data_IF_103982870537
#
_entry.id   IF_103982870537
#
_cell.length_a   1.000
_cell.length_b   1.000
_cell.length_c   1.000
_cell.angle_alpha   90.00
_cell.angle_beta   90.00
_cell.angle_gamma   90.00
#
_symmetry.space_group_name_H-M   'P 1'
#
loop_
_entity.id
_entity.type
_entity.pdbx_description
1 polymer ?
#
# COMPACT_ATOMS: atom_id res chain seq x y z
N UNK A 1 1.10 -10.06 9.89
CA UNK A 1 0.42 -8.75 8.96
C UNK A 1 -0.51 -9.50 8.57
N UNK A 2 0.14 -10.89 7.94
CA UNK A 2 -1.02 -11.56 7.04
C UNK A 2 -2.52 -11.41 7.70
N UNK A 3 -2.92 -11.98 8.44
CA UNK A 3 -3.99 -12.21 9.47
C UNK A 3 -4.71 -10.84 9.45
N UNK A 4 -4.37 -9.30 9.71
CA UNK A 4 -5.43 -8.46 10.07
C UNK A 4 -5.71 -8.39 8.30
N UNK A 5 -4.57 -8.43 7.25
CA UNK A 5 -5.39 -8.32 6.00
C UNK A 5 -6.12 -9.33 5.38
N UNK A 6 -5.91 -10.70 5.25
CA UNK A 6 -6.88 -11.66 4.70
C UNK A 6 -7.78 -12.14 5.66
N UNK A 7 -7.95 -11.48 7.14
CA UNK A 7 -8.67 -12.01 7.88
C UNK A 7 -9.87 -11.21 8.82
N UNK A 8 -9.29 -10.33 9.44
CA UNK A 8 -9.75 -9.16 9.88
C UNK A 8 -10.22 -8.42 9.35
N UNK A 9 -9.37 -7.57 8.62
CA UNK A 9 -9.89 -6.40 7.90
C UNK A 9 -11.30 -6.67 7.23
N UNK A 10 -10.66 -8.10 6.24
CA UNK A 10 -12.05 -8.44 5.45
C UNK A 10 -13.71 -9.07 6.03
N UNK A 11 -13.18 -9.58 7.14
CA UNK A 11 -14.36 -10.14 7.93
C UNK A 11 -15.39 -8.70 8.98
N UNK A 12 -14.12 -8.00 9.17
CA UNK A 12 -15.32 -6.55 9.97
C UNK A 12 -15.95 -5.68 8.80
N UNK A 13 -14.98 -5.71 7.45
CA UNK A 13 -15.83 -5.21 6.53
C UNK A 13 -17.07 -5.49 6.11
N UNK A 14 -16.82 -6.98 5.82
CA UNK A 14 -18.47 -7.44 5.35
C UNK A 14 -19.46 -7.77 6.06
N UNK A 15 -19.02 -8.16 7.70
CA UNK A 15 -19.97 -7.70 8.67
C UNK A 15 -20.38 -6.53 8.99
N UNK A 16 -19.78 -5.50 8.59
CA UNK A 16 -19.99 -4.16 9.19
C UNK A 16 -21.62 -3.51 7.94
N UNK A 17 -21.37 -4.28 6.64
CA UNK A 17 -22.24 -3.95 5.47
C UNK A 17 -23.15 -5.04 5.60
N UNK A 18 -23.40 -5.97 6.39
CA UNK A 18 -24.05 -7.24 6.05
C UNK A 18 -25.63 -6.78 6.20
N UNK A 19 -26.26 -6.54 5.74
CA UNK A 19 -28.28 -6.40 5.80
C UNK A 19 -28.39 -5.15 5.00
N UNK A 20 -27.66 -4.33 4.21
CA UNK A 20 -27.76 -3.19 3.65
C UNK A 20 -27.46 -3.18 1.79
N UNK A 21 -28.14 -2.37 1.16
CA UNK A 21 -27.78 -2.56 -0.42
C UNK A 21 -26.28 -2.16 -0.87
N UNK A 22 -25.46 -2.91 -1.10
CA UNK A 22 -23.97 -2.37 -1.20
C UNK A 22 -23.93 -1.17 -2.29
N UNK A 23 -24.65 -1.46 -3.35
CA UNK A 23 -24.67 -0.35 -4.57
C UNK A 23 -25.35 0.99 -4.41
N UNK A 24 -26.09 0.59 -3.36
CA UNK A 24 -27.12 2.24 -3.07
C UNK A 24 -26.84 2.92 -2.29
N UNK A 25 -26.15 2.41 -0.76
CA UNK A 25 -25.72 2.79 0.46
C UNK A 25 -24.59 3.56 0.30
N UNK A 26 -23.65 4.42 0.96
CA UNK A 26 -22.26 4.43 1.01
C UNK A 26 -21.79 3.93 2.63
N UNK A 27 -20.95 3.75 2.87
CA UNK A 27 -20.33 3.20 4.30
C UNK A 27 -20.27 4.25 5.20
N UNK A 28 -20.34 5.55 5.20
CA UNK A 28 -20.31 6.57 5.88
C UNK A 28 -21.71 6.44 5.90
N UNK A 29 -22.84 6.38 5.43
CA UNK A 29 -24.33 5.96 5.40
C UNK A 29 -24.81 5.03 6.82
N UNK A 30 -24.13 4.03 6.55
CA UNK A 30 -24.45 2.97 7.35
C UNK A 30 -23.54 3.02 8.82
N UNK A 31 -22.77 3.91 9.28
CA UNK A 31 -22.39 4.47 10.06
C UNK A 31 -22.55 5.50 10.77
N UNK A 32 -23.30 6.38 9.61
CA UNK A 32 -24.06 7.29 11.04
C UNK A 32 -25.44 6.81 11.95
N UNK A 33 -25.53 5.66 11.47
CA UNK A 33 -27.09 4.83 12.15
C UNK A 33 -26.29 5.16 14.14
N UNK A 34 -27.08 5.85 14.72
CA UNK A 34 -26.37 5.53 16.42
C UNK A 34 -25.83 4.99 16.67
N UNK A 35 -26.05 3.56 16.57
CA UNK A 35 -25.30 2.07 17.06
C UNK A 35 -23.68 1.82 16.52
N UNK A 36 -23.81 2.67 15.12
CA UNK A 36 -22.60 2.21 14.60
C UNK A 36 -21.53 2.84 14.23
N UNK A 37 -21.77 4.10 14.60
CA UNK A 37 -20.71 5.43 14.56
C UNK A 37 -19.22 4.60 14.73
N UNK A 38 -19.38 4.76 16.51
CA UNK A 38 -18.17 4.06 17.02
C UNK A 38 -17.74 2.60 15.94
N UNK A 39 -18.64 1.49 15.43
CA UNK A 39 -18.05 0.64 14.25
C UNK A 39 -17.24 1.50 13.40
N UNK A 40 -17.69 2.03 12.44
CA UNK A 40 -16.98 3.16 11.69
C UNK A 40 -15.80 3.88 12.03
N UNK A 41 -15.91 4.50 13.30
CA UNK A 41 -14.46 4.81 13.28
C UNK A 41 -13.22 3.85 14.15
N UNK A 42 -14.22 2.53 14.63
CA UNK A 42 -13.11 1.56 14.87
C UNK A 42 -11.83 0.71 13.55
N UNK A 43 -13.40 0.52 12.71
CA UNK A 43 -12.82 0.52 10.86
C UNK A 43 -12.03 1.27 10.82
N UNK A 44 -11.77 2.84 10.52
CA UNK A 44 -11.09 4.03 10.30
C UNK A 44 -9.93 3.47 10.54
N UNK A 45 -9.55 3.41 12.27
CA UNK A 45 -8.48 3.17 12.62
C UNK A 45 -7.96 2.28 12.66
N UNK A 46 -8.54 0.94 12.60
CA UNK A 46 -8.15 -0.67 12.18
C UNK A 46 -7.23 -0.49 10.44
N UNK A 47 -8.21 0.06 9.49
CA UNK A 47 -7.85 0.54 8.40
C UNK A 47 -6.43 1.39 7.95
N UNK A 48 -6.71 2.69 8.75
CA UNK A 48 -5.69 3.13 8.75
C UNK A 48 -4.00 2.59 9.41
N UNK A 49 -4.18 1.96 11.04
CA UNK A 49 -3.26 1.65 11.07
C UNK A 49 -2.59 0.60 10.80
N UNK A 50 -3.08 -0.10 9.77
CA UNK A 50 -2.66 -0.93 9.06
C UNK A 50 -2.30 -0.61 7.92
N UNK A 51 -2.41 0.03 7.67
CA UNK A 51 -1.26 1.14 6.18
C UNK A 51 -0.38 2.03 6.97
N UNK A 52 -0.42 2.31 8.17
CA UNK A 52 0.81 3.04 8.68
C UNK A 52 1.66 2.16 8.95
N UNK A 53 1.49 0.77 9.43
CA UNK A 53 2.39 -0.48 9.91
C UNK A 53 2.66 -0.80 8.38
N UNK A 54 2.27 -1.11 7.51
CA UNK A 54 2.95 -1.61 5.67
C UNK A 54 4.17 -0.27 5.66
N UNK A 55 3.40 0.33 5.75
CA UNK A 55 3.79 2.05 5.56
C UNK A 55 5.64 2.27 6.02
N UNK A 56 5.88 1.83 7.61
CA UNK A 56 6.91 1.50 8.46
C UNK A 56 7.98 0.87 8.02
N UNK A 57 7.10 -0.22 7.67
CA UNK A 57 8.40 -1.54 7.36
C UNK A 57 8.57 -1.58 5.90
N UNK A 58 7.94 -1.01 4.73
CA UNK A 58 8.49 -0.38 3.92
C UNK A 58 9.91 0.38 3.80
N UNK A 59 9.04 1.60 4.79
CA UNK A 59 9.94 2.95 4.83
C UNK A 59 11.58 1.96 5.53
N UNK A 60 11.19 1.12 6.76
CA UNK A 60 12.59 0.46 7.01
C UNK A 60 13.15 -0.49 6.33
N UNK A 61 13.24 -0.93 5.67
CA UNK A 61 13.47 -1.45 4.52
C UNK A 61 14.01 -0.97 2.56
N UNK A 62 13.66 0.13 2.59
CA UNK A 62 13.76 0.73 1.41
C UNK A 62 13.86 2.43 1.75
N UNK A 63 15.30 2.93 0.94
CA UNK A 63 15.33 4.56 1.17
C UNK A 63 13.82 4.72 -0.14
N UNK A 64 12.96 5.27 0.69
CA UNK A 64 12.07 5.52 0.07
C UNK A 64 11.87 7.22 -0.18
N UNK A 65 11.70 7.65 -1.56
CA UNK A 65 11.92 8.88 -1.70
C UNK A 65 11.08 9.75 -0.62
N UNK A 66 11.56 11.07 -0.35
CA UNK A 66 10.76 11.96 0.98
C UNK A 66 9.37 12.20 0.43
N UNK A 67 8.49 12.41 -0.70
CA UNK A 67 7.47 12.53 -1.44
C UNK A 67 6.41 11.48 -1.29
N UNK A 68 6.79 10.17 -1.84
CA UNK A 68 6.17 9.14 -1.41
C UNK A 68 6.41 8.94 0.20
N UNK A 69 7.07 9.15 0.77
CA UNK A 69 7.25 8.89 2.10
C UNK A 69 5.91 9.57 2.80
N UNK A 70 5.72 10.93 2.16
CA UNK A 70 4.42 11.73 2.99
C UNK A 70 3.34 11.53 2.57
N UNK A 71 3.18 10.19 1.29
CA UNK A 71 1.67 10.21 0.43
C UNK A 71 0.99 9.12 1.60
N UNK A 72 1.44 8.03 2.68
CA UNK A 72 0.57 8.06 3.59
C UNK A 72 0.40 8.89 5.32
N UNK A 73 1.42 9.10 5.49
CA UNK A 73 0.89 10.45 6.49
C UNK A 73 0.14 11.29 6.31
N UNK A 74 0.03 11.69 4.76
CA UNK A 74 -1.43 12.50 4.04
C UNK A 74 -2.63 11.88 3.90
N UNK A 75 -2.40 10.53 3.89
CA UNK A 75 -3.54 9.55 3.33
C UNK A 75 -4.23 9.62 5.41
N UNK A 76 -3.61 9.09 6.06
CA UNK A 76 -4.24 9.06 7.17
C UNK A 76 -4.87 10.25 7.91
N UNK A 77 -4.33 11.38 7.38
CA UNK A 77 -4.68 13.06 8.33
C UNK A 77 -6.00 12.78 7.34
N UNK A 78 -6.50 12.60 5.95
CA UNK A 78 -7.57 12.68 5.40
C UNK A 78 -8.58 11.61 6.16
N UNK A 79 -7.95 10.48 6.20
CA UNK A 79 -8.70 9.38 6.61
C UNK A 79 -9.54 9.71 8.02
N UNK A 80 -8.71 10.52 8.90
CA UNK A 80 -9.27 10.91 9.85
C UNK A 80 -10.03 11.77 10.23
N UNK A 81 -10.24 12.67 9.10
CA UNK A 81 -10.48 13.80 8.65
C UNK A 81 -12.04 13.75 8.89
N UNK A 82 -12.09 12.40 7.59
CA UNK A 82 -13.36 12.18 7.00
C UNK A 82 -14.16 10.96 8.09
N UNK A 83 -13.37 10.23 8.74
CA UNK A 83 -14.20 9.57 10.27
C UNK A 83 -14.86 10.81 10.89
N UNK A 84 -13.88 11.70 11.21
CA UNK A 84 -14.40 12.57 12.78
C UNK A 84 -15.67 13.96 11.99
N UNK A 85 -15.36 13.65 10.98
CA UNK A 85 -16.76 15.05 9.88
C UNK A 85 -18.01 14.18 9.79
N UNK A 86 -18.59 14.45 10.51
CA UNK A 86 -19.94 13.51 10.48
C UNK A 86 -20.97 14.43 9.23
N UNK A 87 -21.04 12.77 8.75
CA UNK A 87 -21.72 12.76 7.30
C UNK A 87 -23.56 12.58 7.60
N UNK A 88 -24.29 13.99 7.33
CA UNK A 88 -25.21 14.29 7.84
C UNK A 88 -25.93 14.94 6.39
N UNK A 89 -26.21 14.30 5.30
CA UNK A 89 -26.79 15.26 4.14
C UNK A 89 -27.99 15.89 4.42
N UNK A 90 -28.96 15.38 5.45
CA UNK A 90 -30.06 15.69 5.26
C UNK A 90 -30.14 16.80 6.24
N UNK A 91 -29.43 17.54 6.96
CA UNK A 91 -29.18 18.53 7.83
C UNK A 91 -27.91 19.43 7.46
N UNK A 92 -27.42 18.72 6.97
CA UNK A 92 -25.80 19.86 6.39
C UNK A 92 -24.75 19.20 5.49
N UNK A 93 -25.60 19.88 4.18
CA UNK A 93 -24.97 19.39 3.33
C UNK A 93 -23.19 19.43 2.48
N UNK A 94 -22.51 20.47 3.15
CA UNK A 94 -21.26 21.01 2.75
C UNK A 94 -20.81 20.03 3.93
N UNK A 95 -20.77 19.65 4.53
CA UNK A 95 -20.17 18.68 5.75
C UNK A 95 -19.91 17.37 5.50
N UNK A 96 -21.27 16.96 4.46
CA UNK A 96 -21.09 15.78 3.53
C UNK A 96 -20.63 15.56 2.80
N UNK A 97 -20.55 16.90 1.77
CA UNK A 97 -19.32 16.96 0.49
C UNK A 97 -17.79 16.99 1.18
N UNK A 98 -17.55 17.86 2.04
CA UNK A 98 -16.12 17.70 2.96
C UNK A 98 -15.38 16.40 3.23
N UNK A 99 -16.75 15.10 4.05
CA UNK A 99 -16.28 13.99 3.84
C UNK A 99 -15.99 13.13 2.98
N UNK A 100 -16.98 12.86 1.88
CA UNK A 100 -16.87 12.63 0.43
C UNK A 100 -15.48 13.13 0.26
N UNK A 101 -15.13 14.27 0.01
CA UNK A 101 -13.66 14.45 -0.68
C UNK A 101 -12.63 13.93 0.33
N UNK A 102 -12.75 14.43 1.76
CA UNK A 102 -11.67 13.68 2.17
C UNK A 102 -11.14 12.12 2.21
N UNK A 103 -12.41 11.18 2.20
CA UNK A 103 -12.59 9.60 1.73
C UNK A 103 -12.08 9.53 0.70
N UNK A 104 -12.18 10.46 -0.16
CA UNK A 104 -12.29 9.97 -1.77
C UNK A 104 -10.42 10.13 -1.92
N UNK A 105 -10.09 11.91 -1.36
CA UNK A 105 -8.63 11.84 -1.73
C UNK A 105 -7.54 11.24 -0.64
N UNK A 106 -7.83 10.62 0.12
CA UNK A 106 -7.36 9.21 1.10
C UNK A 106 -7.37 7.94 0.33
N UNK A 107 -8.41 7.31 -0.37
CA UNK A 107 -8.54 6.38 -0.98
C UNK A 107 -7.38 6.71 -1.81
N UNK A 108 -7.58 7.98 -2.98
CA UNK A 108 -6.54 8.19 -3.96
C UNK A 108 -5.06 8.13 -3.79
N UNK A 109 -4.57 9.19 -2.36
CA UNK A 109 -3.23 8.96 -1.92
C UNK A 109 -2.75 7.54 -1.69
N UNK A 110 -3.55 6.38 -0.70
CA UNK A 110 -2.84 5.45 -1.05
C UNK A 110 -2.97 4.40 -2.07
N UNK A 111 -3.88 4.24 -2.96
CA UNK A 111 -3.34 4.10 -4.63
C UNK A 111 -2.30 4.70 -5.56
N UNK A 112 -1.73 6.09 -4.96
CA UNK A 112 -0.82 6.90 -5.90
C UNK A 112 0.50 6.02 -4.63
N UNK A 113 0.37 5.76 -3.46
CA UNK A 113 1.68 5.47 -2.89
C UNK A 113 1.97 3.52 -3.21
N UNK A 114 0.86 3.30 -3.51
CA UNK A 114 1.18 1.45 -4.07
C UNK A 114 1.77 1.65 -5.26
N UNK A 115 1.04 2.68 -6.07
CA UNK A 115 1.48 2.75 -7.91
C UNK A 115 3.10 3.14 -7.51
N UNK A 116 3.27 4.62 -6.86
CA UNK A 116 5.08 4.82 -6.85
C UNK A 116 5.38 3.38 -6.20
N UNK A 117 5.52 2.81 -5.59
CA UNK A 117 6.33 1.89 -5.21
C UNK A 117 6.80 0.56 -5.55
N UNK A 118 5.57 0.03 -6.47
CA UNK A 118 5.96 -0.90 -7.54
C UNK A 118 6.33 -0.04 -8.67
N UNK A 119 6.23 1.05 -9.07
CA UNK A 119 6.79 1.68 -10.63
C UNK A 119 8.58 1.64 -9.72
N UNK A 120 8.52 2.24 -8.78
CA UNK A 120 10.13 2.36 -8.29
C UNK A 120 11.13 1.36 -8.27
N UNK A 121 10.26 -0.40 -8.07
CA UNK A 121 11.00 -1.66 -7.98
C UNK A 121 10.76 -2.46 -9.28
N UNK A 122 9.24 -1.67 -10.45
CA UNK A 122 9.48 -2.47 -11.32
C UNK A 122 10.52 -1.99 -12.33
N UNK A 123 11.43 -0.23 -12.20
CA UNK A 123 12.26 -0.40 -12.86
C UNK A 123 13.54 -1.19 -12.86
N UNK A 124 13.93 -1.88 -10.94
CA UNK A 124 15.15 -2.33 -11.10
C UNK A 124 14.52 -4.15 -11.41
N UNK A 125 13.25 -4.23 -11.25
CA UNK A 125 12.78 -6.01 -11.58
C UNK A 125 11.70 -5.84 -11.75
N UNK A 126 11.29 -5.86 -13.53
CA UNK A 126 10.70 -5.68 -14.26
C UNK A 126 9.46 -6.98 -13.93
N UNK A 127 10.39 -8.46 -14.30
CA UNK A 127 9.73 -9.62 -13.85
C UNK A 127 8.43 -10.02 -12.67
N UNK A 128 9.21 -9.19 -11.82
CA UNK A 128 8.74 -9.46 -10.05
C UNK A 128 7.52 -8.96 -10.29
N UNK A 129 7.26 -7.22 -10.98
CA UNK A 129 6.69 -6.45 -10.32
C UNK A 129 5.61 -5.64 -11.76
N UNK A 130 5.67 -6.73 -12.54
CA UNK A 130 4.61 -6.89 -13.81
C UNK A 130 3.03 -7.10 -13.01
N UNK A 131 2.71 -8.32 -11.69
CA UNK A 131 1.13 -8.54 -11.55
C UNK A 131 1.24 -7.63 -10.98
N UNK A 132 2.04 -7.34 -10.15
CA UNK A 132 1.13 -6.04 -8.75
C UNK A 132 1.16 -4.60 -10.20
N UNK A 133 1.75 -3.90 -11.04
CA UNK A 133 1.02 -3.20 -11.64
C UNK A 133 -0.43 -3.69 -12.48
N UNK A 134 -0.33 -4.57 -13.28
CA UNK A 134 -1.52 -5.57 -13.66
C UNK A 134 -2.91 -5.02 -12.39
N UNK A 135 -2.44 -5.95 -11.43
CA UNK A 135 -3.48 -5.86 -9.92
C UNK A 135 -3.65 -4.63 -9.95
N UNK A 136 -3.06 -3.72 -9.97
CA UNK A 136 -3.39 -2.05 -9.53
C UNK A 136 -4.21 -1.49 -10.37
N UNK A 137 -4.00 -1.31 -11.89
CA UNK A 137 -4.55 -1.07 -13.19
C UNK A 137 -5.92 -2.13 -12.81
N UNK A 138 -6.01 -3.04 -12.65
CA UNK A 138 -7.27 -3.94 -12.14
C UNK A 138 -7.76 -3.27 -10.80
N UNK A 139 -7.59 -2.87 -9.76
CA UNK A 139 -8.40 -1.80 -8.93
C UNK A 139 -8.26 -0.77 -9.28
N UNK A 140 -7.67 0.09 -9.83
CA UNK A 140 -8.53 1.23 -10.55
C UNK A 140 -9.67 0.88 -11.67
N UNK A 141 -9.34 0.39 -12.14
CA UNK A 141 -10.66 0.05 -13.20
C UNK A 141 -11.52 -0.13 -12.98
N UNK A 142 -11.88 -1.64 -12.16
CA UNK A 142 -13.18 -1.79 -11.34
C UNK A 142 -13.82 -0.75 -10.59
N UNK A 143 -12.90 -0.28 -10.16
CA UNK A 143 -13.36 0.97 -9.17
C UNK A 143 -14.11 2.48 -9.77
N UNK A 144 -13.40 2.39 -11.23
CA UNK A 144 -14.08 3.58 -11.99
C UNK A 144 -15.24 2.75 -12.42
N UNK A 145 -15.53 1.62 -13.17
CA UNK A 145 -16.52 0.50 -13.14
C UNK A 145 -18.02 1.08 -12.51
N UNK A 146 -17.24 0.69 -10.81
CA UNK A 146 -18.49 0.35 -9.57
C UNK A 146 -18.54 2.12 -9.47
N UNK A 147 -17.85 2.46 -9.49
CA UNK A 147 -18.36 4.08 -9.32
C UNK A 147 -19.22 4.73 -10.80
N UNK A 148 -19.22 4.35 -11.68
CA UNK A 148 -19.64 4.66 -12.97
C UNK A 148 -21.45 4.19 -12.73
N UNK A 149 -21.27 2.89 -12.61
CA UNK A 149 -22.62 2.03 -12.47
C UNK A 149 -23.29 2.91 -11.01
N UNK A 150 -22.69 3.05 -9.94
CA UNK A 150 -23.39 3.51 -8.81
C UNK A 150 -23.81 5.01 -8.67
N UNK A 151 -23.01 5.90 -9.72
CA UNK A 151 -23.32 7.02 -9.83
C UNK A 151 -22.71 7.79 -8.43
N UNK A 152 -22.09 7.10 -7.28
CA UNK A 152 -21.79 7.95 -6.15
C UNK A 152 -20.69 7.07 -5.47
N UNK A 153 -20.30 7.24 -4.72
CA UNK A 153 -19.25 6.71 -4.03
C UNK A 153 -19.96 5.12 -2.56
N UNK A 154 -20.41 4.21 -3.39
CA UNK A 154 -21.01 3.14 -2.93
C UNK A 154 -20.19 2.42 -1.69
N UNK A 155 -20.94 1.78 -0.66
CA UNK A 155 -20.35 0.79 -0.19
C UNK A 155 -19.50 -0.47 -0.78
N UNK A 156 -19.73 -1.01 -1.54
CA UNK A 156 -19.57 -1.75 -2.77
C UNK A 156 -17.94 -1.67 -2.72
N UNK A 157 -17.83 -0.35 -4.00
CA UNK A 157 -16.58 0.88 -4.16
C UNK A 157 -15.83 0.46 -2.97
N UNK A 158 -16.11 1.52 -1.55
CA UNK A 158 -15.04 1.54 -0.32
C UNK A 158 -15.04 0.43 0.23
N UNK A 159 -15.42 -1.20 0.02
CA UNK A 159 -14.90 -2.10 0.35
C UNK A 159 -14.41 -2.66 -0.59
N UNK A 160 -14.45 -2.81 -2.04
CA UNK A 160 -13.44 -3.21 -2.47
C UNK A 160 -12.22 -2.61 -3.29
N UNK A 161 -12.20 -1.17 -3.14
CA UNK A 161 -10.70 -0.70 -3.07
C UNK A 161 -10.24 -0.80 -1.64
N UNK A 162 -10.64 -0.88 -0.57
CA UNK A 162 -10.24 -0.88 1.11
C UNK A 162 -9.95 -2.37 0.53
N UNK A 163 -10.18 -3.45 0.77
CA UNK A 163 -9.87 -4.97 1.11
C UNK A 163 -8.77 -5.25 -0.13
N UNK A 164 -8.70 -4.86 -1.26
CA UNK A 164 -7.55 -5.02 -2.30
C UNK A 164 -6.43 -4.09 -2.40
N UNK A 165 -6.53 -2.90 -1.76
CA UNK A 165 -5.23 -2.60 -1.30
C UNK A 165 -5.08 -2.92 -0.43
N UNK A 166 -5.37 -3.74 0.44
CA UNK A 166 -4.72 -4.43 1.77
C UNK A 166 -4.48 -5.31 0.95
N UNK A 167 -4.90 -6.36 0.40
CA UNK A 167 -3.96 -7.35 0.18
C UNK A 167 -2.81 -7.31 -0.79
N UNK A 168 -3.21 -5.78 -1.56
CA UNK A 168 -1.90 -5.52 -2.90
C UNK A 168 -0.82 -5.00 -1.26
N UNK A 169 -1.25 -4.17 -0.54
CA UNK A 169 0.04 -3.67 0.05
C UNK A 169 0.48 -4.89 0.82
N UNK A 170 -0.56 -6.11 1.82
CA UNK A 170 0.45 -7.30 2.27
C UNK A 170 1.24 -8.01 1.77
N UNK A 171 1.28 -8.39 -0.39
CA UNK A 171 1.81 -8.65 -0.54
C UNK A 171 3.15 -8.08 -1.31
N UNK A 172 2.87 -6.59 -1.96
CA UNK A 172 4.14 -6.09 -1.59
C UNK A 172 5.24 -5.79 -0.95
N UNK A 173 4.83 -5.50 0.80
CA UNK A 173 5.52 -5.48 1.91
C UNK A 173 5.66 -6.83 1.89
N UNK A 174 5.49 -8.27 1.72
CA UNK A 174 5.82 -9.29 1.77
C UNK A 174 7.06 -9.28 0.54
N UNK A 175 7.25 -9.33 -0.49
CA UNK A 175 7.77 -9.33 -1.25
C UNK A 175 8.89 -8.75 -1.09
N UNK A 176 8.94 -7.23 -0.84
CA UNK A 176 10.29 -6.25 -0.28
C UNK A 176 11.24 -6.94 0.54
N UNK A 177 10.23 -7.46 1.65
CA UNK A 177 10.91 -8.29 2.74
C UNK A 177 11.39 -9.27 2.14
N UNK A 178 11.31 -10.34 1.35
CA UNK A 178 12.14 -11.41 0.40
C UNK A 178 13.54 -10.94 0.20
N UNK A 179 13.27 -9.77 -1.17
CA UNK A 179 14.45 -8.94 -1.42
C UNK A 179 15.65 -9.18 -0.67
N UNK A 180 15.44 -7.83 0.78
CA UNK A 180 16.09 -8.18 1.32
C UNK A 180 17.36 -9.18 2.23
N UNK A 181 16.42 -10.33 2.25
CA UNK A 181 16.77 -11.46 3.11
C UNK A 181 17.40 -12.48 1.65
N UNK A 182 17.54 -11.91 0.87
CA UNK A 182 18.70 -12.59 -0.36
C UNK A 182 19.62 -11.21 -0.74
N UNK A 183 21.05 -11.44 0.20
CA UNK A 183 22.37 -10.54 -0.41
C UNK A 183 22.83 -11.45 -1.39
N UNK A 184 22.82 -10.67 -2.48
CA UNK A 184 23.98 -11.05 -3.64
C UNK A 184 24.72 -12.49 -3.33
N UNK A 185 23.98 -13.79 -3.40
CA UNK A 185 25.19 -14.36 -3.60
C UNK A 185 25.73 -14.75 -4.66
N UNK A 186 26.77 -13.81 -5.38
CA UNK A 186 26.38 -13.75 -7.02
C UNK A 186 27.68 -13.48 -7.53
N UNK A 187 29.16 -12.65 -7.07
CA UNK A 187 30.27 -12.37 -7.21
C UNK A 187 31.63 -12.74 -6.28
N UNK A 188 32.33 -13.49 -6.56
CA UNK A 188 33.31 -13.86 -5.72
C UNK A 188 34.16 -15.06 -6.15
N UNK A 189 34.02 -15.28 -7.38
CA UNK A 189 34.49 -16.18 -8.13
C UNK A 189 36.06 -15.59 -8.68
N UNK A 190 37.50 -15.67 -8.28
CA UNK A 190 38.90 -15.95 -8.69
C UNK A 190 39.36 -14.86 -9.76
N UNK A 191 40.14 -14.14 -8.79
CA UNK A 191 41.25 -13.39 -9.81
C UNK A 191 42.11 -12.04 -8.44
N UNK A 192 43.00 -12.98 -7.75
CA UNK A 192 43.95 -12.74 -7.34
C UNK A 192 44.47 -13.63 -6.38
N UNK A 193 45.79 -14.08 -7.29
CA UNK A 193 46.67 -15.32 -6.85
C UNK A 193 47.75 -15.46 -7.68
N UNK A 194 48.48 -13.86 -8.19
CA UNK A 194 49.81 -13.95 -8.65
C UNK A 194 50.25 -12.61 -8.14
N UNK A 195 50.99 -12.53 -6.74
CA UNK A 195 51.62 -10.94 -6.46
C UNK A 195 52.33 -11.40 -5.14
N UNK A 196 53.58 -12.17 -5.08
CA UNK A 196 54.37 -11.91 -3.76
C UNK A 196 54.92 -13.42 -3.46
N UNK A 197 56.02 -13.68 -4.68
CA UNK A 197 56.67 -14.23 -3.40
C UNK A 197 58.02 -14.00 -3.91
N UNK A 198 59.01 -13.34 -3.50
CA UNK A 198 59.57 -12.98 -2.95
C UNK A 198 61.16 -13.19 -3.47
N UNK A 199 61.33 -12.64 -4.13
CA UNK A 199 63.08 -12.10 -3.58
C UNK A 199 64.42 -12.61 -3.63
N UNK A 200 64.80 -12.77 -4.62
CA UNK A 200 66.54 -13.12 -4.30
C UNK A 200 67.10 -14.29 -4.32
N UNK A 201 67.85 -14.48 -6.33
CA UNK A 201 68.69 -15.15 -6.63
C UNK A 201 68.96 -14.54 -8.03
N UNK A 202 70.17 -13.88 -7.91
CA UNK A 202 71.67 -14.06 -8.88
C UNK A 202 71.49 -13.87 -9.80
N UNK A 203 72.21 -12.69 -10.18
CA UNK A 203 73.04 -12.44 -11.31
C UNK A 203 74.36 -13.13 -11.42
N UNK A 204 73.74 -13.38 -13.16
CA UNK A 204 75.23 -13.35 -13.99
C UNK A 204 75.09 -13.89 -15.48
N UNK A 205 74.82 -13.09 -15.87
CA UNK A 205 75.11 -13.34 -17.73
C UNK A 205 76.01 -12.23 -18.41
N UNK A 206 77.05 -12.21 -18.32
CA UNK A 206 78.36 -11.40 -19.18
C UNK A 206 79.09 -12.59 -19.28
N UNK A 207 79.46 -12.98 -20.12
CA UNK A 207 81.14 -13.69 -21.33
C UNK A 207 80.02 -14.73 -22.07
N UNK A 208 79.80 -14.35 -23.67
CA UNK A 208 80.18 -14.90 -24.72
C UNK A 208 80.11 -13.66 -26.12
#
# INVERSE_FOLDING_TARGET
MKFWAYFLIPVYTVLFTRGYNWFTTNFSVIGNFFDRKKSFFLWGVLVGSYFYMIHRNIKSRAALHPICARLIPAALVLLFCAITTPYLPEELPLKSVLHIVFAFLSAVLVLLYLLWIIRTRYQTEPGAYRPFLYGWGAIVGVSVILLAVAGIISSALEIYVTLTSVAMAQRLACRVAVQEEMPDSGENTSAEGSRGKSLGKRRNHLLT
#
